data_IF_617638989581
#
_entry.id   IF_617638989581
#
_cell.length_a   1.000
_cell.length_b   1.000
_cell.length_c   1.000
_cell.angle_alpha   90.00
_cell.angle_beta   90.00
_cell.angle_gamma   90.00
#
_symmetry.space_group_name_H-M   'P 1'
#
loop_
_entity.id
_entity.type
_entity.pdbx_description
1 polymer ?
#
# COMPACT_ATOMS: atom_id res chain seq x y z
N UNK A 1 3.19 -11.85 13.00
CA UNK A 1 4.24 -12.13 12.11
C UNK A 1 4.59 -11.81 10.72
N UNK A 2 5.56 -10.78 10.27
CA UNK A 2 5.61 -10.29 9.48
C UNK A 2 5.92 -11.20 8.01
N UNK A 3 5.39 -11.02 7.14
CA UNK A 3 4.74 -12.75 6.09
C UNK A 3 5.86 -11.95 4.55
N UNK A 4 6.45 -10.62 4.84
CA UNK A 4 7.27 -10.10 3.92
C UNK A 4 8.66 -9.83 4.29
N UNK A 5 9.46 -10.60 3.43
CA UNK A 5 11.25 -10.45 4.05
C UNK A 5 11.99 -9.75 2.84
N UNK A 6 13.27 -9.00 2.92
CA UNK A 6 13.54 -7.77 1.95
C UNK A 6 14.10 -9.20 0.70
N UNK A 7 14.65 -10.28 0.57
CA UNK A 7 15.20 -11.32 -0.21
C UNK A 7 13.97 -11.80 -1.06
N UNK A 8 12.55 -11.50 -0.96
CA UNK A 8 11.45 -11.50 -1.89
C UNK A 8 11.07 -10.25 -2.42
N UNK A 9 11.19 -8.74 -2.29
CA UNK A 9 10.94 -7.81 -2.46
C UNK A 9 10.93 -7.71 -4.24
N UNK A 10 11.74 -8.14 -4.69
CA UNK A 10 11.52 -8.07 -6.35
C UNK A 10 10.72 -9.02 -7.07
N UNK A 11 10.47 -10.15 -6.57
CA UNK A 11 9.30 -11.36 -6.70
C UNK A 11 8.03 -10.72 -6.19
N UNK A 12 7.79 -10.18 -5.26
CA UNK A 12 6.98 -9.35 -4.26
C UNK A 12 6.09 -8.43 -5.67
N UNK A 13 6.89 -7.53 -6.00
CA UNK A 13 6.91 -6.27 -6.89
C UNK A 13 6.72 -6.24 -8.23
N UNK A 14 7.34 -7.30 -8.83
CA UNK A 14 6.52 -8.12 -10.23
C UNK A 14 5.23 -8.20 -10.06
N UNK A 15 5.03 -9.29 -9.12
CA UNK A 15 4.19 -9.63 -8.81
C UNK A 15 2.63 -8.90 -8.60
N UNK A 16 3.04 -7.63 -7.90
CA UNK A 16 1.79 -6.89 -8.17
C UNK A 16 1.51 -5.65 -9.16
N UNK A 17 2.68 -5.72 -10.13
CA UNK A 17 2.57 -5.48 -11.58
C UNK A 17 1.84 -6.11 -12.16
N UNK A 18 2.26 -7.22 -12.64
CA UNK A 18 1.35 -8.13 -13.31
C UNK A 18 -0.12 -8.35 -12.76
N UNK A 19 -0.43 -8.14 -11.58
CA UNK A 19 -1.53 -8.35 -11.22
C UNK A 19 -2.19 -6.67 -10.62
N UNK A 20 -1.90 -5.58 -11.08
CA UNK A 20 -2.51 -4.43 -10.72
C UNK A 20 -3.57 -4.43 -9.89
N UNK A 21 -4.99 -5.13 -11.07
CA UNK A 21 -6.23 -4.84 -11.08
C UNK A 21 -6.70 -5.26 -10.05
N UNK A 22 -5.67 -7.08 -9.19
CA UNK A 22 -6.37 -7.86 -8.29
C UNK A 22 -5.76 -6.88 -7.16
N UNK A 23 -5.00 -6.35 -7.41
CA UNK A 23 -3.93 -5.81 -5.89
C UNK A 23 -4.26 -4.59 -5.54
N UNK A 24 -4.87 -3.90 -6.55
CA UNK A 24 -6.11 -2.68 -6.08
C UNK A 24 -7.08 -2.48 -5.62
N UNK A 25 -7.19 -2.23 -4.17
CA UNK A 25 -8.31 -1.45 -3.16
C UNK A 25 -9.10 -0.53 -3.74
N UNK A 26 -9.81 -0.34 -4.42
CA UNK A 26 -10.62 0.54 -5.16
C UNK A 26 -11.03 1.53 -3.48
N UNK A 27 -11.06 2.63 -3.22
CA UNK A 27 -11.66 3.56 -2.17
C UNK A 27 -13.20 2.95 -2.31
N UNK A 28 -14.27 2.58 -3.05
CA UNK A 28 -15.58 2.34 -3.25
C UNK A 28 -16.00 0.72 -2.60
N UNK A 29 -14.84 -0.17 -2.63
CA UNK A 29 -14.85 -1.35 -1.82
C UNK A 29 -14.41 -1.45 -0.12
N UNK A 30 -15.85 -1.51 -0.04
CA UNK A 30 -15.94 -1.78 1.26
C UNK A 30 -15.27 -3.30 1.72
N UNK A 31 -14.21 -2.75 2.98
CA UNK A 31 -13.94 -4.68 3.61
C UNK A 31 -15.48 -5.16 3.70
N UNK A 32 -15.80 -6.53 3.47
CA UNK A 32 -16.98 -7.02 3.32
C UNK A 32 -16.80 -7.11 4.84
N UNK A 33 -17.72 -6.90 5.74
CA UNK A 33 -18.29 -7.29 6.90
C UNK A 33 -19.31 -8.56 6.17
N UNK A 34 -19.06 -10.07 6.69
CA UNK A 34 -19.70 -10.93 5.99
C UNK A 34 -19.50 -11.51 4.97
N UNK A 35 -19.25 -12.85 4.79
CA UNK A 35 -18.93 -13.98 3.72
C UNK A 35 -19.57 -13.84 3.03
N UNK A 36 -19.17 -13.43 1.64
CA UNK A 36 -20.10 -13.03 0.31
C UNK A 36 -19.11 -12.43 -0.49
N UNK A 37 -17.95 -12.61 -1.13
CA UNK A 37 -17.48 -13.25 -2.10
C UNK A 37 -16.12 -13.85 -2.28
N UNK A 38 -15.91 -14.89 -1.32
CA UNK A 38 -14.77 -15.70 -1.37
C UNK A 38 -15.00 -16.79 -2.60
N UNK A 39 -15.93 -16.30 -3.79
CA UNK A 39 -15.88 -17.22 -4.47
C UNK A 39 -15.73 -16.59 -6.04
N UNK A 40 -15.10 -15.60 -6.15
CA UNK A 40 -14.85 -14.83 -7.06
C UNK A 40 -13.22 -14.96 -6.99
N UNK A 41 -13.15 -16.25 -7.97
CA UNK A 41 -11.56 -16.53 -8.32
C UNK A 41 -10.60 -15.26 -8.41
N UNK A 42 -10.49 -13.95 -8.47
CA UNK A 42 -9.67 -13.07 -8.21
C UNK A 42 -8.97 -12.88 -6.82
N UNK A 43 -9.59 -12.90 -5.53
CA UNK A 43 -9.21 -12.70 -4.42
C UNK A 43 -8.35 -13.56 -3.56
N UNK A 44 -7.58 -14.42 -4.44
CA UNK A 44 -6.24 -15.05 -4.60
C UNK A 44 -5.16 -15.12 -5.10
N UNK A 45 -5.18 -13.88 -5.93
CA UNK A 45 -4.36 -13.29 -6.77
C UNK A 45 -3.32 -12.58 -6.65
N UNK A 46 -3.52 -11.48 -5.88
CA UNK A 46 -2.70 -10.82 -5.20
C UNK A 46 -2.16 -11.35 -3.13
N UNK A 47 -0.79 -10.96 -4.11
CA UNK A 47 0.00 -11.61 -2.70
C UNK A 47 -0.29 -10.68 -1.22
N UNK A 48 -0.78 -9.35 -1.93
CA UNK A 48 -0.85 -8.31 -0.56
C UNK A 48 -2.15 -7.99 -0.24
N UNK A 49 -2.84 -8.72 -1.05
CA UNK A 49 -4.43 -8.46 0.11
C UNK A 49 -4.66 -9.12 1.18
N UNK A 50 -4.05 -10.30 1.41
CA UNK A 50 -4.16 -10.67 2.73
C UNK A 50 -3.34 -9.92 3.91
N UNK A 51 -3.07 -9.27 3.64
CA UNK A 51 -2.05 -8.32 4.25
C UNK A 51 -3.32 -6.86 4.86
N UNK A 52 -3.82 -6.37 4.02
CA UNK A 52 -5.03 -5.51 4.49
C UNK A 52 -6.12 -6.52 4.95
N UNK A 53 -6.65 -7.89 4.79
CA UNK A 53 -7.18 -8.34 5.79
C UNK A 53 -7.32 -8.73 7.09
N UNK A 54 -5.92 -8.77 6.99
CA UNK A 54 -5.32 -8.35 9.26
C UNK A 54 -5.49 -7.68 9.53
N UNK A 55 -5.46 -6.29 9.00
CA UNK A 55 -5.69 -5.24 9.17
C UNK A 55 -7.19 -5.05 10.09
N UNK A 56 -7.15 -4.21 11.62
CA UNK A 56 -8.71 -4.01 12.00
C UNK A 56 -9.49 -3.13 11.13
N UNK A 57 -10.65 -3.49 11.08
CA UNK A 57 -11.44 -2.71 10.59
C UNK A 57 -11.16 -1.58 10.50
N UNK A 58 -11.63 -1.12 12.20
CA UNK A 58 -11.18 0.32 11.92
C UNK A 58 -10.27 1.54 11.46
N UNK A 59 -9.11 0.96 11.39
CA UNK A 59 -8.20 1.40 10.84
C UNK A 59 -8.63 2.20 9.43
N UNK A 60 -9.42 1.52 8.59
CA UNK A 60 -10.65 1.27 7.35
C UNK A 60 -11.17 2.52 7.50
N UNK A 61 -12.24 2.29 8.54
CA UNK A 61 -13.01 3.35 8.80
C UNK A 61 -13.03 4.82 9.17
N UNK A 62 -11.79 4.89 10.12
CA UNK A 62 -10.75 6.12 9.79
C UNK A 62 -10.81 6.77 8.98
N UNK A 63 -10.70 8.68 8.92
CA UNK A 63 -10.36 9.53 7.61
C UNK A 63 -9.33 9.75 7.95
N UNK A 64 -7.76 8.94 7.74
CA UNK A 64 -6.61 9.33 8.37
C UNK A 64 -6.23 11.03 7.56
N UNK A 65 -5.91 11.98 8.37
CA UNK A 65 -5.42 13.27 7.36
C UNK A 65 -3.89 12.75 6.97
N UNK A 66 -3.14 12.16 8.12
CA UNK A 66 -1.60 11.84 7.88
C UNK A 66 -1.42 9.95 8.46
N UNK A 67 -1.08 9.22 7.51
CA UNK A 67 -0.18 7.81 7.80
C UNK A 67 1.18 8.09 7.68
N UNK A 68 1.84 7.17 8.46
CA UNK A 68 3.50 7.08 8.45
C UNK A 68 3.62 5.86 8.28
N UNK A 69 4.38 5.16 7.16
CA UNK A 69 4.98 3.78 6.99
C UNK A 69 6.62 3.68 7.62
N UNK A 70 6.80 3.67 9.13
CA UNK A 70 8.02 3.40 9.34
C UNK A 70 8.34 2.22 10.29
N UNK A 71 7.93 1.22 10.27
CA UNK A 71 7.92 -0.69 10.43
C UNK A 71 7.70 -1.12 9.31
N UNK A 72 8.33 -2.47 9.75
CA UNK A 72 9.04 -2.97 10.57
C UNK A 72 10.22 -2.40 10.22
N UNK A 73 11.76 -2.67 11.40
CA UNK A 73 13.21 -2.32 11.27
C UNK A 73 13.73 -3.28 10.79
N UNK A 74 14.47 -3.30 9.98
CA UNK A 74 15.70 -4.35 9.19
C UNK A 74 15.80 -3.78 7.98
N UNK A 75 17.36 -4.06 7.88
CA UNK A 75 17.67 -3.87 6.18
C UNK A 75 18.59 -5.34 5.71
N UNK A 76 18.75 -6.34 6.42
CA UNK A 76 19.09 -7.07 6.03
C UNK A 76 18.10 -8.63 4.95
N UNK A 77 18.49 -9.23 4.00
CA UNK A 77 17.73 -10.23 3.04
C UNK A 77 16.93 -10.90 3.97
N UNK A 78 16.77 -11.85 5.14
CA UNK A 78 16.20 -11.83 5.92
C UNK A 78 15.15 -11.73 6.76
N UNK A 79 15.96 -10.13 6.90
CA UNK A 79 14.83 -8.78 7.51
C UNK A 79 13.69 -8.87 7.12
N UNK A 80 12.39 -8.60 8.17
CA UNK A 80 11.08 -8.00 7.55
C UNK A 80 11.35 -6.57 6.55
N UNK A 81 10.85 -5.98 5.56
CA UNK A 81 10.73 -5.20 5.07
C UNK A 81 9.62 -3.98 4.97
N UNK A 82 9.48 -3.02 4.44
CA UNK A 82 8.21 -2.39 5.02
C UNK A 82 7.36 -2.32 3.81
N UNK A 83 7.37 -3.33 2.79
CA UNK A 83 6.54 -3.23 1.89
C UNK A 83 5.37 -3.69 2.17
N UNK A 84 5.13 -4.05 2.92
CA UNK A 84 3.81 -4.54 3.86
C UNK A 84 3.09 -3.47 3.74
N UNK A 85 3.52 -2.66 4.85
CA UNK A 85 3.33 -1.59 5.90
C UNK A 85 3.02 -0.45 4.57
N UNK A 86 3.83 0.19 3.61
CA UNK A 86 3.60 0.70 2.11
C UNK A 86 2.12 0.11 1.41
N UNK A 87 2.22 -0.87 1.34
CA UNK A 87 0.85 -0.91 0.44
C UNK A 87 -0.31 -0.92 1.43
N UNK A 88 -0.41 -0.95 2.91
CA UNK A 88 -1.53 -1.13 3.89
C UNK A 88 -1.44 0.15 3.64
N UNK A 89 -0.68 1.31 4.03
CA UNK A 89 -1.04 2.77 4.02
C UNK A 89 -1.36 3.22 2.32
N UNK A 90 -1.26 2.38 1.74
CA UNK A 90 -1.33 3.02 -0.04
C UNK A 90 -3.23 2.69 0.66
N UNK A 91 -3.63 1.57 0.55
CA UNK A 91 -4.87 1.25 0.49
C UNK A 91 -5.85 2.13 1.88
N UNK A 92 -5.27 2.52 3.00
CA UNK A 92 -5.67 3.55 3.87
C UNK A 92 -5.90 4.70 3.24
N UNK A 93 -5.21 5.38 2.48
CA UNK A 93 -4.81 6.91 2.15
C UNK A 93 -6.02 7.36 1.01
N UNK A 94 -6.23 6.05 0.35
CA UNK A 94 -7.62 5.92 -0.75
C UNK A 94 -8.60 5.93 -0.39
N UNK A 95 -9.11 5.92 0.76
CA UNK A 95 -10.12 5.39 1.37
C UNK A 95 -10.69 6.85 1.72
N UNK A 96 -10.02 7.56 1.39
CA UNK A 96 -10.45 9.11 1.98
C UNK A 96 -11.39 10.05 0.96
N UNK A 97 -12.70 9.96 1.04
CA UNK A 97 -13.44 10.52 -0.10
C UNK A 97 -13.34 12.32 0.18
N UNK A 98 -12.33 12.31 1.09
CA UNK A 98 -12.17 14.40 0.97
C UNK A 98 -11.52 14.69 0.13
N UNK A 99 -11.72 15.93 -0.45
CA UNK A 99 -11.20 16.83 -1.43
C UNK A 99 -9.82 16.87 -0.90
N UNK A 100 -8.99 17.24 -0.15
CA UNK A 100 -7.78 17.46 0.60
C UNK A 100 -6.65 16.39 0.68
N UNK A 101 -7.36 15.21 0.37
CA UNK A 101 -6.13 13.83 0.12
C UNK A 101 -5.49 13.52 1.59
N UNK A 102 -5.00 12.10 1.72
CA UNK A 102 -4.43 11.84 2.78
C UNK A 102 -2.62 11.80 2.50
N UNK A 103 -1.89 12.47 3.26
CA UNK A 103 -0.69 12.38 3.33
C UNK A 103 0.15 11.54 3.93
N UNK A 104 0.97 10.65 2.97
CA UNK A 104 1.72 9.16 3.28
C UNK A 104 2.87 9.56 3.67
N UNK A 105 3.62 9.80 4.76
CA UNK A 105 5.05 9.42 4.61
C UNK A 105 5.91 8.20 4.97
N UNK A 106 6.91 8.27 4.86
CA UNK A 106 7.72 7.06 4.15
C UNK A 106 8.86 6.95 4.62
N UNK A 107 9.56 6.75 5.68
CA UNK A 107 10.54 6.24 6.04
C UNK A 107 11.38 5.14 5.56
N UNK A 108 12.98 5.27 5.63
CA UNK A 108 14.08 4.94 4.71
C UNK A 108 14.32 4.91 3.83
N UNK A 109 13.64 5.30 2.74
CA UNK A 109 13.21 5.93 1.25
C UNK A 109 14.88 5.95 0.63
N UNK A 110 15.83 6.01 1.27
CA UNK A 110 17.28 5.80 0.70
C UNK A 110 17.69 4.16 0.88
N UNK A 111 16.71 2.95 0.90
CA UNK A 111 16.67 2.38 0.41
C UNK A 111 16.26 1.79 -0.60
N UNK A 112 16.33 0.81 -1.54
CA UNK A 112 15.89 0.87 -2.63
C UNK A 112 14.72 -0.24 -2.50
N UNK A 113 14.41 -0.80 -1.76
CA UNK A 113 13.29 -1.80 -1.17
C UNK A 113 12.13 -0.40 -0.86
N UNK A 114 12.48 0.07 0.04
CA UNK A 114 11.29 1.16 0.24
C UNK A 114 11.07 2.09 -0.63
N UNK A 115 12.13 2.49 -1.69
CA UNK A 115 12.06 3.36 -2.96
C UNK A 115 11.23 2.78 -3.53
N UNK A 116 11.52 1.25 -3.95
CA UNK A 116 10.52 0.77 -5.09
C UNK A 116 9.20 0.34 -4.79
N UNK A 117 9.22 0.51 -3.63
CA UNK A 117 7.74 0.27 -3.62
C UNK A 117 6.78 1.52 -3.21
N UNK A 118 6.89 2.33 -2.49
CA UNK A 118 6.58 4.08 -2.52
C UNK A 118 6.35 4.41 -3.96
N UNK A 119 7.04 4.07 -4.69
CA UNK A 119 6.71 4.83 -6.37
C UNK A 119 5.87 3.88 -6.91
N UNK A 120 5.69 2.54 -6.65
CA UNK A 120 4.86 1.17 -7.23
C UNK A 120 3.19 1.88 -6.63
N UNK A 121 3.24 1.84 -5.32
CA UNK A 121 1.87 2.10 -4.89
C UNK A 121 1.23 3.16 -4.98
N UNK A 122 2.26 4.06 -4.12
CA UNK A 122 2.33 5.54 -3.85
C UNK A 122 2.08 6.63 -5.02
N UNK A 123 3.05 6.11 -6.05
CA UNK A 123 3.58 7.39 -7.40
C UNK A 123 3.68 7.90 -7.36
N UNK A 124 4.77 8.57 -8.25
CA UNK A 124 5.48 9.60 -8.20
C UNK A 124 4.98 10.76 -8.12
N UNK A 125 3.96 10.96 -8.78
CA UNK A 125 2.54 11.93 -9.16
C UNK A 125 2.06 12.66 -8.05
N UNK A 126 2.14 11.84 -7.32
CA UNK A 126 1.75 12.13 -5.72
C UNK A 126 2.88 12.51 -4.76
N UNK A 127 4.22 12.32 -5.33
CA UNK A 127 5.02 13.24 -4.15
C UNK A 127 5.20 14.59 -4.16
N UNK A 128 5.26 14.96 -3.08
CA UNK A 128 5.19 16.59 -2.88
C UNK A 128 6.35 17.28 -1.82
N UNK A 129 7.10 15.79 -1.45
CA UNK A 129 8.53 16.95 -0.76
C UNK A 129 9.19 15.61 -0.31
N UNK A 130 10.54 15.36 -0.76
CA UNK A 130 11.29 14.20 -0.12
C UNK A 130 12.61 15.35 0.56
N UNK A 131 12.44 14.91 2.10
CA UNK A 131 13.60 15.45 2.71
C UNK A 131 14.63 14.35 3.41
N UNK A 132 15.35 14.51 3.78
CA UNK A 132 16.77 13.67 4.28
C UNK A 132 15.93 12.10 3.61
N UNK A 133 15.76 11.15 4.90
CA UNK A 133 15.42 9.56 4.23
C UNK A 133 13.56 9.41 4.24
N UNK A 134 12.64 10.38 4.08
CA UNK A 134 11.61 10.63 4.21
C UNK A 134 11.12 10.99 3.09
N UNK A 135 10.03 10.60 2.63
CA UNK A 135 9.23 10.67 1.20
C UNK A 135 7.68 11.43 1.92
N UNK A 136 7.24 12.34 1.36
CA UNK A 136 5.88 12.40 1.76
C UNK A 136 5.43 12.99 0.30
N UNK A 137 4.04 11.69 0.06
CA UNK A 137 3.12 12.12 -0.70
C UNK A 137 1.80 12.27 -0.63
N UNK A 138 0.99 13.16 -1.15
CA UNK A 138 -0.56 13.32 -1.22
C UNK A 138 -1.87 12.76 -1.84
N UNK A 139 -2.41 11.77 -1.12
CA UNK A 139 -3.11 10.58 -2.23
C UNK A 139 -4.33 11.67 -2.47
N UNK A 140 -4.78 11.70 -3.24
CA UNK A 140 -6.33 11.85 -3.66
C UNK A 140 -7.18 10.41 -4.01
N UNK A 141 -8.25 10.38 -3.12
CA UNK A 141 -9.49 9.59 -3.84
C UNK A 141 -10.07 9.24 -5.12
N UNK A 142 -8.93 8.87 -5.94
CA UNK A 142 -9.66 8.63 -7.59
C UNK A 142 -10.90 7.70 -7.66
N UNK A 143 -12.62 7.65 -7.57
CA UNK A 143 -13.22 6.45 -7.44
C UNK A 143 -13.68 5.86 -8.82
N UNK A 144 -12.94 6.00 -9.76
CA UNK A 144 -12.55 5.32 -11.03
C UNK A 144 -11.35 4.85 -11.35
N UNK A 145 -10.32 5.01 -10.56
CA UNK A 145 -9.37 4.50 -11.10
C UNK A 145 -8.96 2.99 -10.52
N UNK A 146 -8.46 1.87 -11.27
CA UNK A 146 -8.41 0.48 -10.66
C UNK A 146 -7.03 0.26 -11.04
N UNK A 147 -6.10 1.08 -10.89
CA UNK A 147 -4.92 0.45 -10.71
C UNK A 147 -3.94 1.47 -10.17
N UNK A 148 -2.47 1.14 -9.57
CA UNK A 148 -1.78 2.04 -8.47
C UNK A 148 -1.25 3.42 -9.69
N UNK A 149 -0.42 3.27 -10.37
CA UNK A 149 0.29 4.08 -11.12
C UNK A 149 -0.17 3.84 -12.81
N UNK A 150 -0.02 5.02 -13.41
CA UNK A 150 0.06 4.69 -15.06
C UNK A 150 1.30 4.13 -15.24
N UNK A 151 1.35 3.10 -16.02
CA UNK A 151 2.67 2.68 -16.87
C UNK A 151 2.97 4.09 -18.02
#
# INVERSE_FOLDING_TARGET
MYQTVARDAYNILKHARENQKDCYISAIARPSSSKHDVHSSSSRKCKFMSLATNVPKEVYEVKWDLVIADGPEGDKPKSPGRMAAIYIVDVVARRRKKNNGTHVLVHDVDRMIEKCFSWEFLCDTNLISSKGKFWDFNILAKPNRTTFCRA
#
